data_IF_331824039115
#
_entry.id   IF_331824039115
#
_cell.length_a   1.000
_cell.length_b   1.000
_cell.length_c   1.000
_cell.angle_alpha   90.00
_cell.angle_beta   90.00
_cell.angle_gamma   90.00
#
_symmetry.space_group_name_H-M   'P 1'
#
loop_
_entity.id
_entity.type
_entity.pdbx_description
1 polymer ?
#
# COMPACT_ATOMS: atom_id res chain seq x y z
N UNK A 1 -52.63 4.02 -21.30
CA UNK A 1 -53.67 3.20 -22.74
C UNK A 1 -52.64 2.29 -22.86
N UNK A 2 -53.95 1.18 -21.94
CA UNK A 2 -54.44 0.16 -23.13
C UNK A 2 -52.95 -1.41 -23.45
N UNK A 3 -53.21 -2.06 -22.75
CA UNK A 3 -53.46 -3.50 -22.82
C UNK A 3 -52.94 -4.49 -24.14
N UNK A 4 -52.22 -6.05 -23.89
CA UNK A 4 -53.32 -7.14 -23.79
C UNK A 4 -52.23 -7.88 -23.47
N UNK A 5 -51.97 -9.03 -22.68
CA UNK A 5 -52.99 -9.98 -22.45
C UNK A 5 -52.65 -10.73 -23.13
N UNK A 6 -51.81 -12.38 -23.68
CA UNK A 6 -52.86 -13.56 -24.36
C UNK A 6 -51.78 -14.59 -23.25
N UNK A 7 -52.49 -15.67 -22.37
CA UNK A 7 -52.16 -16.67 -21.78
C UNK A 7 -52.51 -18.08 -22.83
N UNK A 8 -51.46 -18.83 -22.82
CA UNK A 8 -52.13 -19.85 -23.27
C UNK A 8 -51.37 -21.67 -22.86
N UNK A 9 -52.14 -22.20 -21.58
CA UNK A 9 -52.16 -23.16 -21.48
C UNK A 9 -51.89 -24.32 -21.66
N UNK A 10 -50.82 -25.43 -22.09
CA UNK A 10 -51.64 -26.89 -22.70
C UNK A 10 -51.04 -27.62 -21.63
N UNK A 11 -51.67 -28.36 -20.95
CA UNK A 11 -51.26 -29.71 -20.49
C UNK A 11 -51.40 -30.67 -21.73
N UNK A 12 -50.26 -31.66 -21.09
CA UNK A 12 -50.26 -33.14 -21.38
C UNK A 12 -49.96 -34.25 -20.39
N UNK A 13 -50.49 -34.76 -20.59
CA UNK A 13 -49.91 -36.05 -18.96
C UNK A 13 -49.13 -37.01 -19.60
N UNK A 14 -48.39 -37.87 -18.46
CA UNK A 14 -48.32 -38.79 -18.03
C UNK A 14 -47.40 -39.80 -18.67
N UNK A 15 -46.64 -40.39 -18.60
CA UNK A 15 -46.36 -41.70 -18.89
C UNK A 15 -45.16 -42.29 -17.83
N UNK A 16 -45.55 -42.81 -16.44
CA UNK A 16 -44.72 -43.63 -15.88
C UNK A 16 -44.20 -44.95 -16.44
N UNK A 17 -42.38 -44.80 -16.66
CA UNK A 17 -41.69 -46.16 -16.50
C UNK A 17 -41.01 -46.01 -15.13
N UNK A 18 -41.09 -46.75 -14.01
CA UNK A 18 -40.59 -46.86 -12.89
C UNK A 18 -39.21 -47.51 -13.65
N UNK A 19 -38.30 -47.92 -13.78
CA UNK A 19 -36.50 -48.05 -13.64
C UNK A 19 -36.29 -48.81 -12.24
N UNK A 20 -36.04 -49.80 -11.60
CA UNK A 20 -35.00 -49.53 -10.43
C UNK A 20 -33.59 -49.35 -10.96
N UNK A 21 -32.63 -48.43 -9.81
CA UNK A 21 -31.76 -47.90 -9.93
C UNK A 21 -31.34 -48.84 -8.98
N UNK A 22 -30.32 -49.73 -9.66
CA UNK A 22 -29.11 -50.59 -8.92
C UNK A 22 -28.13 -49.62 -8.47
N UNK A 23 -27.74 -49.72 -7.27
CA UNK A 23 -26.73 -48.42 -6.29
C UNK A 23 -25.21 -48.58 -7.18
N UNK A 24 -24.96 -47.51 -7.95
CA UNK A 24 -23.58 -47.07 -8.70
C UNK A 24 -23.00 -47.05 -7.46
N UNK A 25 -22.14 -48.50 -7.37
CA UNK A 25 -20.55 -49.06 -6.69
C UNK A 25 -19.73 -47.80 -7.32
N UNK A 26 -19.47 -46.90 -6.32
CA UNK A 26 -18.24 -46.08 -6.06
C UNK A 26 -16.91 -46.94 -6.70
N UNK A 27 -17.04 -46.46 -8.51
CA UNK A 27 -15.52 -46.56 -8.47
C UNK A 27 -14.31 -46.25 -7.70
N UNK A 28 -13.93 -46.99 -6.51
CA UNK A 28 -12.55 -47.24 -6.11
C UNK A 28 -11.44 -46.84 -7.53
N UNK A 29 -10.64 -45.44 -8.08
CA UNK A 29 -9.74 -45.28 -8.54
C UNK A 29 -8.61 -46.01 -7.53
N UNK A 30 -8.44 -47.10 -8.16
CA UNK A 30 -7.20 -47.82 -7.67
C UNK A 30 -6.15 -47.18 -8.60
N UNK A 31 -5.31 -46.43 -7.89
CA UNK A 31 -4.01 -46.03 -7.98
C UNK A 31 -3.44 -47.33 -8.89
N UNK A 32 -2.86 -47.18 -10.00
CA UNK A 32 -1.85 -48.02 -10.73
C UNK A 32 -0.90 -47.88 -10.11
N UNK A 33 -0.46 -48.41 -9.05
CA UNK A 33 1.02 -48.05 -8.35
C UNK A 33 2.16 -48.35 -9.53
N UNK A 34 2.91 -47.78 -10.26
CA UNK A 34 3.77 -48.05 -10.92
C UNK A 34 5.27 -48.61 -10.10
N UNK A 35 5.81 -49.71 -10.37
CA UNK A 35 6.61 -50.24 -9.27
C UNK A 35 7.91 -50.26 -10.76
N UNK A 36 8.97 -50.60 -9.92
CA UNK A 36 10.24 -50.39 -10.32
C UNK A 36 11.29 -51.30 -10.00
N UNK A 37 11.60 -52.13 -10.59
CA UNK A 37 12.12 -53.85 -9.80
C UNK A 37 13.76 -53.46 -10.35
N UNK A 38 14.77 -53.03 -9.89
CA UNK A 38 16.30 -53.43 -10.60
C UNK A 38 17.28 -54.53 -9.93
N UNK A 39 18.12 -54.91 -10.60
CA UNK A 39 19.08 -55.80 -10.41
C UNK A 39 20.25 -54.99 -9.37
N UNK A 40 20.69 -55.69 -8.33
CA UNK A 40 21.99 -55.04 -7.55
C UNK A 40 23.07 -54.20 -8.29
N UNK A 41 23.64 -54.62 -9.28
CA UNK A 41 24.52 -54.03 -10.23
C UNK A 41 23.81 -53.08 -10.84
N UNK A 42 22.71 -53.08 -11.43
CA UNK A 42 21.72 -51.75 -12.04
C UNK A 42 21.54 -50.49 -11.00
N UNK A 43 21.34 -50.70 -9.65
CA UNK A 43 21.70 -50.22 -8.72
C UNK A 43 22.55 -48.78 -8.48
N UNK A 44 24.00 -49.86 -8.39
CA UNK A 44 25.45 -49.47 -8.26
C UNK A 44 25.76 -48.66 -9.52
N UNK A 45 25.67 -49.05 -10.75
CA UNK A 45 25.68 -48.49 -12.17
C UNK A 45 25.01 -47.21 -12.10
N UNK A 46 23.68 -46.80 -11.84
CA UNK A 46 23.25 -45.74 -11.74
C UNK A 46 23.19 -45.17 -10.84
N UNK A 47 24.01 -45.19 -9.34
CA UNK A 47 24.33 -44.69 -8.60
C UNK A 47 22.98 -44.10 -7.90
N UNK A 48 22.04 -45.11 -7.28
CA UNK A 48 20.99 -44.79 -6.79
C UNK A 48 21.57 -44.76 -5.08
N UNK A 49 21.04 -43.86 -4.53
CA UNK A 49 21.60 -43.63 -2.81
C UNK A 49 20.21 -43.51 -2.18
N UNK A 50 19.55 -44.32 -1.50
CA UNK A 50 18.47 -44.76 -0.51
C UNK A 50 18.72 -43.81 0.52
N UNK A 51 17.52 -43.78 1.87
CA UNK A 51 17.64 -42.89 2.96
C UNK A 51 16.49 -42.54 3.41
N UNK A 52 16.71 -42.26 4.79
CA UNK A 52 15.49 -41.42 5.05
C UNK A 52 15.34 -40.04 4.57
N UNK A 53 14.23 -39.01 5.03
CA UNK A 53 13.82 -37.77 5.11
C UNK A 53 14.67 -37.29 6.15
N UNK A 54 15.33 -36.38 5.96
CA UNK A 54 16.03 -35.33 7.02
C UNK A 54 15.11 -34.03 7.57
N UNK A 55 14.75 -33.62 9.06
CA UNK A 55 14.63 -32.73 9.16
C UNK A 55 15.41 -31.81 9.34
N UNK A 56 15.63 -30.66 8.52
CA UNK A 56 16.03 -29.38 8.51
C UNK A 56 15.21 -28.08 8.67
N UNK A 57 16.27 -27.15 9.13
CA UNK A 57 15.72 -25.79 9.20
C UNK A 57 16.04 -25.00 7.48
N UNK A 58 15.09 -24.63 6.99
CA UNK A 58 15.04 -23.99 5.95
C UNK A 58 14.19 -22.40 5.96
N UNK A 59 14.73 -21.44 5.41
CA UNK A 59 14.55 -20.13 5.14
C UNK A 59 14.41 -20.44 3.70
N UNK A 60 12.61 -20.19 3.97
CA UNK A 60 11.33 -19.95 2.82
C UNK A 60 12.27 -17.50 2.39
N UNK A 61 11.93 -18.02 1.26
CA UNK A 61 11.81 -16.63 0.58
C UNK A 61 10.87 -16.33 -0.05
N UNK A 62 9.96 -14.95 0.29
CA UNK A 62 8.98 -14.51 -0.60
C UNK A 62 9.46 -13.12 -1.41
N UNK A 63 8.83 -14.01 -2.77
CA UNK A 63 9.21 -12.53 -3.91
C UNK A 63 8.07 -11.91 -3.96
N UNK A 64 8.38 -10.55 -4.09
CA UNK A 64 7.38 -8.91 -4.45
C UNK A 64 8.21 -8.15 -5.38
N UNK A 65 7.51 -7.47 -5.72
CA UNK A 65 7.95 -6.63 -6.72
C UNK A 65 7.16 -5.34 -5.91
N UNK A 66 7.31 -4.06 -5.68
CA UNK A 66 7.29 -2.77 -5.72
C UNK A 66 7.99 -1.52 -6.05
N UNK A 67 7.40 -0.23 -5.23
CA UNK A 67 8.34 0.65 -5.78
C UNK A 67 8.43 1.50 -4.21
N UNK A 68 9.20 2.49 -4.41
CA UNK A 68 9.91 3.15 -3.68
C UNK A 68 8.59 4.35 -3.48
N UNK A 69 8.51 4.96 -2.74
CA UNK A 69 7.23 5.87 -1.97
C UNK A 69 7.61 6.62 -1.15
N UNK A 70 6.72 7.60 -0.77
CA UNK A 70 7.10 8.83 0.06
C UNK A 70 5.80 8.49 1.34
N UNK A 71 6.22 8.81 2.45
CA UNK A 71 5.11 8.86 3.69
C UNK A 71 4.13 10.52 2.74
N UNK A 72 2.80 9.79 3.63
CA UNK A 72 2.02 10.96 3.27
C UNK A 72 2.38 12.60 3.81
N UNK A 73 3.06 12.34 5.03
CA UNK A 73 3.46 13.56 5.68
C UNK A 73 4.54 14.39 5.20
N UNK A 74 4.92 13.36 4.15
CA UNK A 74 6.54 13.88 3.10
C UNK A 74 6.22 14.51 1.52
N UNK A 75 5.25 14.47 1.36
CA UNK A 75 3.87 14.78 0.21
C UNK A 75 3.29 15.85 0.56
N UNK A 76 3.73 17.22 -0.26
CA UNK A 76 2.56 18.39 0.44
C UNK A 76 2.50 18.89 -1.05
N UNK A 77 0.88 19.38 -1.19
CA UNK A 77 0.16 19.43 -2.14
C UNK A 77 0.01 21.15 -1.45
N UNK A 78 0.46 22.13 -2.34
CA UNK A 78 0.63 23.95 -2.30
C UNK A 78 -0.51 24.14 -2.96
N UNK A 79 -2.16 24.76 -2.28
CA UNK A 79 -2.73 25.42 -2.97
C UNK A 79 -3.47 26.98 -1.94
N UNK A 80 -3.63 27.92 -3.01
CA UNK A 80 -3.89 29.25 -2.01
C UNK A 80 -5.32 29.27 -0.79
N UNK A 81 -5.64 29.38 0.13
CA UNK A 81 -6.45 29.92 0.92
C UNK A 81 -7.18 30.61 0.60
N UNK A 82 -7.11 31.56 -0.27
CA UNK A 82 -7.54 32.55 -0.89
C UNK A 82 -7.24 32.80 -2.22
N UNK A 83 -8.36 32.75 -3.40
CA UNK A 83 -7.93 33.00 -4.70
C UNK A 83 -7.28 34.33 -5.13
N UNK A 84 -6.93 34.09 -6.26
CA UNK A 84 -6.29 35.38 -6.97
C UNK A 84 -5.24 34.90 -8.03
N UNK A 85 -4.80 35.55 -8.70
CA UNK A 85 -4.14 35.72 -10.25
C UNK A 85 -2.20 35.39 -9.60
N UNK A 86 -1.78 34.68 -10.45
CA UNK A 86 -0.23 34.19 -10.13
C UNK A 86 0.26 35.45 -10.78
N UNK A 87 0.97 36.32 -9.74
CA UNK A 87 2.11 37.43 -10.28
C UNK A 87 2.99 37.12 -10.65
N UNK A 88 3.92 36.36 -9.62
CA UNK A 88 5.49 35.61 -9.59
C UNK A 88 5.33 34.28 -9.15
N UNK A 89 6.17 33.51 -10.22
CA UNK A 89 7.17 32.43 -9.41
C UNK A 89 8.04 31.97 -10.04
N UNK A 90 9.40 31.47 -9.53
CA UNK A 90 10.55 31.08 -9.90
C UNK A 90 10.74 29.77 -10.05
N UNK A 91 9.73 28.75 -9.55
CA UNK A 91 10.33 27.47 -9.35
C UNK A 91 9.51 26.52 -10.58
N UNK A 92 10.51 25.88 -10.65
CA UNK A 92 10.26 25.06 -11.79
C UNK A 92 10.51 23.32 -11.02
N UNK A 93 9.89 22.36 -11.77
CA UNK A 93 9.88 21.32 -11.50
C UNK A 93 11.25 20.39 -11.50
N UNK A 94 11.67 19.86 -10.20
CA UNK A 94 13.06 19.45 -10.14
C UNK A 94 13.64 20.33 -8.86
N UNK A 95 13.43 21.03 -8.65
CA UNK A 95 13.94 22.58 -7.94
C UNK A 95 13.76 22.10 -6.91
N UNK A 96 14.90 22.28 -5.71
CA UNK A 96 14.78 21.98 -4.09
C UNK A 96 13.96 23.25 -3.76
N UNK A 97 13.04 23.13 -2.70
CA UNK A 97 12.75 24.54 -1.77
C UNK A 97 13.03 24.12 -0.53
N UNK A 98 13.02 25.01 0.36
CA UNK A 98 13.46 24.80 1.60
C UNK A 98 11.99 25.41 2.25
N UNK A 99 12.03 24.91 3.72
CA UNK A 99 10.60 25.09 4.49
C UNK A 99 11.00 26.83 5.35
N UNK A 100 9.29 27.41 4.64
CA UNK A 100 9.48 28.68 5.01
C UNK A 100 9.69 29.91 3.37
N UNK A 101 10.31 29.03 2.58
CA UNK A 101 10.59 30.07 1.55
C UNK A 101 9.44 30.00 0.30
N UNK A 102 9.10 31.26 0.16
CA UNK A 102 7.77 31.57 -0.86
C UNK A 102 8.06 30.95 -2.53
N UNK A 103 7.07 30.38 -2.61
CA UNK A 103 7.09 29.62 -3.86
C UNK A 103 6.13 30.12 -4.98
N UNK A 104 5.59 31.15 -4.69
CA UNK A 104 4.34 31.53 -5.25
C UNK A 104 3.47 33.31 -4.62
N UNK A 105 4.04 34.03 -5.89
CA UNK A 105 2.84 35.35 -4.82
C UNK A 105 1.83 35.25 -5.69
N UNK A 106 0.81 35.69 -5.42
CA UNK A 106 -0.59 35.60 -5.68
C UNK A 106 -1.20 37.22 -5.68
N UNK A 107 -1.72 37.85 -6.56
CA UNK A 107 -2.27 38.78 -6.15
C UNK A 107 -3.69 39.22 -6.39
N UNK A 108 -4.64 39.80 -6.25
CA UNK A 108 -6.22 40.31 -5.75
C UNK A 108 -6.71 41.37 -5.28
N UNK A 109 -8.00 42.11 -5.77
CA UNK A 109 -8.55 43.25 -5.32
C UNK A 109 -9.55 42.59 -3.80
N UNK A 110 -9.35 41.58 -3.90
CA UNK A 110 -10.17 41.14 -2.40
C UNK A 110 -9.20 41.04 -1.25
N UNK A 111 -7.69 40.95 -1.36
CA UNK A 111 -6.49 41.10 -0.13
C UNK A 111 -6.79 42.28 0.12
N UNK A 112 -7.02 43.40 -0.95
CA UNK A 112 -7.12 44.76 0.05
C UNK A 112 -8.47 45.07 1.02
N UNK A 113 -9.47 44.58 -0.02
CA UNK A 113 -11.11 45.09 0.36
C UNK A 113 -10.98 44.19 1.93
N UNK A 114 -10.57 42.82 2.07
CA UNK A 114 -10.37 42.35 3.39
C UNK A 114 -9.37 43.35 4.58
N UNK A 115 -8.78 43.99 4.07
CA UNK A 115 -7.52 45.09 5.10
C UNK A 115 -8.20 45.89 5.50
N UNK A 116 -9.12 46.58 4.07
CA UNK A 116 -9.90 48.05 4.47
C UNK A 116 -11.29 47.53 5.39
N UNK A 117 -11.86 46.22 5.01
CA UNK A 117 -12.95 45.41 6.12
C UNK A 117 -12.40 45.65 7.90
N UNK A 118 -11.21 45.26 7.91
CA UNK A 118 -10.73 44.59 9.27
C UNK A 118 -10.15 46.40 9.69
N UNK A 119 -9.83 47.48 9.45
CA UNK A 119 -9.49 48.62 9.74
C UNK A 119 -11.29 49.43 9.79
N UNK A 120 -11.35 49.35 8.98
CA UNK A 120 -13.41 50.11 8.98
C UNK A 120 -14.11 49.62 10.23
N UNK A 121 -13.87 48.15 10.76
CA UNK A 121 -14.70 47.56 11.67
C UNK A 121 -13.75 47.76 13.17
N UNK A 122 -12.26 47.67 12.91
CA UNK A 122 -11.69 48.06 14.41
C UNK A 122 -12.07 49.55 14.81
N UNK A 123 -12.25 50.52 13.54
CA UNK A 123 -12.16 51.79 14.44
C UNK A 123 -14.01 52.13 14.21
N UNK A 124 -14.78 51.31 13.86
CA UNK A 124 -16.25 50.82 14.52
C UNK A 124 -16.27 50.39 15.63
N UNK A 125 -15.23 49.32 16.34
CA UNK A 125 -15.44 48.96 17.48
C UNK A 125 -14.92 49.50 18.61
N UNK A 126 -13.53 50.59 18.21
CA UNK A 126 -13.60 51.64 19.23
C UNK A 126 -14.07 52.49 19.86
N UNK A 127 -15.05 52.79 18.86
CA UNK A 127 -16.78 53.73 18.88
C UNK A 127 -17.57 53.05 19.67
N UNK A 128 -17.66 52.16 19.41
CA UNK A 128 -18.96 50.98 19.99
C UNK A 128 -18.42 50.71 21.61
N UNK A 129 -17.40 50.14 21.90
CA UNK A 129 -16.80 50.31 22.98
C UNK A 129 -16.94 51.31 23.56
N UNK A 130 -16.67 52.41 23.55
CA UNK A 130 -16.85 53.75 24.22
C UNK A 130 -18.57 54.25 25.01
N UNK A 131 -19.14 53.67 23.30
CA UNK A 131 -20.54 53.86 23.96
C UNK A 131 -21.57 52.89 24.70
N UNK A 132 -21.04 51.45 24.49
CA UNK A 132 -20.91 50.58 25.47
C UNK A 132 -20.75 51.05 27.14
N UNK A 133 -19.60 51.45 27.54
CA UNK A 133 -19.04 51.87 28.81
C UNK A 133 -19.86 53.05 29.29
N UNK A 134 -20.06 54.27 28.05
CA UNK A 134 -21.17 55.39 28.53
C UNK A 134 -22.46 54.69 28.89
N UNK A 135 -22.99 53.98 28.12
CA UNK A 135 -23.91 53.01 28.75
C UNK A 135 -24.30 52.39 29.43
N UNK A 136 -23.59 51.56 30.07
CA UNK A 136 -23.20 50.98 31.21
C UNK A 136 -23.38 51.65 32.55
N UNK A 137 -22.62 53.01 32.43
CA UNK A 137 -22.26 53.67 33.37
C UNK A 137 -23.44 54.61 34.09
N UNK A 138 -24.43 55.28 32.83
CA UNK A 138 -25.54 55.40 32.75
C UNK A 138 -26.85 54.84 33.51
N UNK A 139 -26.90 53.47 32.84
CA UNK A 139 -27.52 51.91 33.59
C UNK A 139 -27.17 52.12 35.20
N UNK A 140 -25.68 52.13 35.29
CA UNK A 140 -25.81 52.17 37.08
C UNK A 140 -26.37 53.12 37.89
N UNK A 141 -26.32 54.27 36.67
CA UNK A 141 -27.13 55.58 38.06
C UNK A 141 -28.57 55.75 37.81
N UNK A 142 -28.83 54.56 37.01
CA UNK A 142 -30.13 54.58 36.82
C UNK A 142 -31.08 55.57 35.95
N UNK A 143 -30.03 56.25 35.08
CA UNK A 143 -30.39 57.04 34.11
C UNK A 143 -30.99 56.84 32.82
N UNK A 144 -30.64 55.57 32.33
CA UNK A 144 -30.48 54.63 30.78
C UNK A 144 -31.84 53.71 31.25
N UNK A 145 -32.79 53.82 29.67
CA UNK A 145 -32.85 52.99 29.76
C UNK A 145 -32.49 51.29 29.63
N UNK A 146 -33.04 50.38 30.47
CA UNK A 146 -32.78 48.70 29.91
C UNK A 146 -32.11 48.80 28.55
N UNK A 147 -33.13 48.77 27.48
CA UNK A 147 -32.99 48.80 26.44
C UNK A 147 -31.67 49.23 25.30
N UNK A 148 -31.33 50.26 26.01
CA UNK A 148 -30.67 50.99 25.05
C UNK A 148 -29.00 50.28 25.99
N UNK A 149 -28.80 50.25 27.17
CA UNK A 149 -27.63 49.87 27.52
C UNK A 149 -27.64 48.06 26.42
N UNK A 150 -28.83 47.14 26.50
CA UNK A 150 -28.51 46.28 26.19
C UNK A 150 -27.77 46.17 24.49
N UNK A 151 -28.73 47.78 23.62
CA UNK A 151 -29.08 47.70 22.38
C UNK A 151 -27.31 48.04 22.21
N UNK A 152 -26.44 48.45 22.58
CA UNK A 152 -25.24 49.39 23.21
C UNK A 152 -24.25 47.92 23.27
N UNK A 153 -24.46 47.16 23.99
CA UNK A 153 -23.81 45.67 24.14
C UNK A 153 -23.76 44.97 23.34
N UNK A 154 -24.90 44.61 22.78
CA UNK A 154 -25.26 43.44 21.33
C UNK A 154 -24.32 43.98 20.30
N UNK A 155 -24.06 45.44 20.31
CA UNK A 155 -23.91 45.81 18.72
C UNK A 155 -21.85 45.99 19.19
N UNK A 156 -21.53 46.22 20.34
CA UNK A 156 -20.02 46.06 20.64
C UNK A 156 -19.66 45.19 20.67
N UNK A 157 -20.79 43.56 21.84
CA UNK A 157 -20.22 41.87 21.28
C UNK A 157 -20.28 41.69 19.66
N UNK A 158 -21.46 42.22 18.89
CA UNK A 158 -21.79 41.85 16.87
C UNK A 158 -19.87 42.32 16.68
N UNK A 159 -19.73 43.83 16.79
CA UNK A 159 -18.74 44.23 16.21
C UNK A 159 -17.19 43.07 16.65
N UNK A 160 -16.76 43.06 17.84
CA UNK A 160 -15.85 42.26 18.27
C UNK A 160 -16.02 41.03 17.77
N UNK A 161 -16.84 40.14 17.38
CA UNK A 161 -17.20 39.52 16.75
C UNK A 161 -16.24 39.20 15.43
N UNK A 162 -16.90 40.31 14.71
CA UNK A 162 -16.59 40.21 13.19
C UNK A 162 -15.42 41.02 13.05
N UNK A 163 -14.77 41.65 14.02
CA UNK A 163 -13.20 41.84 13.66
C UNK A 163 -12.46 40.69 14.29
N UNK A 164 -12.81 39.74 15.33
CA UNK A 164 -11.90 38.85 15.35
C UNK A 164 -12.29 37.81 14.24
N UNK A 165 -13.16 37.44 13.56
CA UNK A 165 -13.24 36.81 12.30
C UNK A 165 -12.30 37.60 10.96
N UNK A 166 -12.50 38.66 10.86
CA UNK A 166 -11.63 39.54 9.86
C UNK A 166 -10.06 39.38 10.29
N UNK A 167 -9.54 39.19 11.52
CA UNK A 167 -8.40 39.12 12.17
C UNK A 167 -7.64 37.46 11.78
N UNK A 168 -8.41 36.70 12.10
CA UNK A 168 -8.63 35.25 11.58
C UNK A 168 -8.24 35.38 9.87
N UNK A 169 -8.85 35.70 9.21
CA UNK A 169 -8.84 35.67 7.60
C UNK A 169 -7.29 36.39 7.22
N UNK A 170 -7.13 37.37 7.92
CA UNK A 170 -5.55 38.07 7.94
C UNK A 170 -5.07 37.20 7.66
N UNK A 171 -4.48 36.73 9.26
CA UNK A 171 -3.90 35.68 9.68
C UNK A 171 -3.44 34.17 8.45
N UNK A 172 -4.71 33.86 7.76
CA UNK A 172 -4.72 32.70 6.63
C UNK A 172 -3.85 32.86 5.77
N UNK A 173 -3.85 34.32 5.55
CA UNK A 173 -3.20 34.85 3.74
C UNK A 173 -2.04 35.28 4.28
N UNK A 174 -1.18 35.20 5.78
CA UNK A 174 -0.32 35.77 6.26
C UNK A 174 -0.06 37.08 6.16
N UNK A 175 -0.58 37.95 5.89
CA UNK A 175 -1.08 39.19 6.40
C UNK A 175 -1.04 39.56 8.07
N UNK A 176 -0.06 40.26 8.89
CA UNK A 176 -0.68 40.86 10.26
C UNK A 176 -1.55 41.99 10.04
N UNK A 177 -2.23 42.13 11.11
CA UNK A 177 -3.20 42.93 11.27
C UNK A 177 -2.29 44.54 11.85
N UNK A 178 -0.69 44.24 12.24
CA UNK A 178 -0.22 45.43 12.75
C UNK A 178 0.61 45.90 11.25
N UNK A 179 0.56 45.37 10.45
CA UNK A 179 1.06 45.72 9.27
C UNK A 179 0.39 46.65 8.57
N UNK A 180 -1.12 46.40 8.55
CA UNK A 180 -2.26 47.25 8.05
C UNK A 180 -2.70 48.46 8.72
N UNK A 181 -2.76 47.87 10.28
CA UNK A 181 -2.42 49.23 11.13
C UNK A 181 -1.25 50.43 11.75
N UNK A 182 -0.20 50.74 10.81
CA UNK A 182 1.08 51.12 10.42
C UNK A 182 0.55 52.04 8.44
N UNK A 183 -0.71 51.45 8.39
CA UNK A 183 -0.75 51.88 6.58
C UNK A 183 -0.34 51.27 5.91
N UNK A 184 -0.25 49.65 5.74
CA UNK A 184 0.70 49.08 4.87
C UNK A 184 -0.78 48.22 4.41
N UNK A 185 -0.94 48.90 3.56
CA UNK A 185 -2.00 48.03 2.50
C UNK A 185 -1.27 46.91 1.27
N UNK A 186 -1.55 45.47 1.36
CA UNK A 186 -0.60 44.78 0.19
C UNK A 186 -2.00 44.18 -0.94
N UNK A 187 -1.97 44.64 -2.07
CA UNK A 187 -2.33 43.59 -2.50
C UNK A 187 -1.80 42.18 -3.10
N UNK A 188 -1.30 41.45 -2.63
CA UNK A 188 -0.25 40.62 -2.99
C UNK A 188 -0.40 39.57 -1.75
N UNK A 189 -0.36 38.44 -1.68
CA UNK A 189 -0.03 37.66 -0.33
C UNK A 189 1.25 36.37 -1.29
N UNK A 190 2.03 36.09 -0.37
CA UNK A 190 3.03 35.08 -0.92
C UNK A 190 2.60 33.66 -0.29
N UNK A 191 2.90 32.66 -0.88
CA UNK A 191 2.36 31.70 -0.13
C UNK A 191 3.94 31.04 -0.18
N UNK A 192 4.12 30.62 0.94
CA UNK A 192 5.67 30.03 1.40
C UNK A 192 5.26 27.98 1.10
N UNK A 193 6.83 26.91 1.26
CA UNK A 193 6.52 25.76 1.06
C UNK A 193 6.49 25.44 3.07
N UNK A 194 5.92 24.60 3.32
CA UNK A 194 5.58 24.34 4.67
C UNK A 194 6.85 23.18 4.94
N UNK A 195 7.39 22.47 4.10
CA UNK A 195 8.44 21.51 4.46
C UNK A 195 9.48 22.07 3.27
N UNK A 196 10.36 21.58 3.84
CA UNK A 196 11.83 21.82 2.56
C UNK A 196 11.82 20.01 2.02
N UNK A 197 12.33 20.09 0.27
CA UNK A 197 12.32 19.23 -0.36
C UNK A 197 12.03 19.24 -2.00
N UNK A 198 12.13 18.96 -3.10
CA UNK A 198 12.03 18.94 -4.04
C UNK A 198 10.48 19.08 -4.88
N UNK A 199 10.64 20.11 -5.92
CA UNK A 199 8.98 20.83 -6.51
C UNK A 199 9.06 19.04 -7.65
N UNK A 200 7.53 18.28 -7.39
CA UNK A 200 7.72 17.30 -8.11
C UNK A 200 6.44 17.18 -9.27
N UNK A 201 5.73 18.64 -9.05
CA UNK A 201 4.69 19.19 -9.81
C UNK A 201 4.46 20.55 -9.77
N UNK A 202 4.36 21.18 -11.22
CA UNK A 202 4.22 22.41 -11.01
C UNK A 202 2.73 23.43 -12.02
N UNK A 203 1.61 23.12 -11.50
CA UNK A 203 0.67 23.07 -12.08
C UNK A 203 -0.34 24.78 -12.44
N UNK A 204 0.77 25.84 -12.45
CA UNK A 204 0.30 26.80 -12.75
C UNK A 204 1.49 28.00 -13.24
N UNK A 205 0.96 28.95 -14.29
CA UNK A 205 2.09 29.96 -14.88
C UNK A 205 1.63 31.13 -14.10
N UNK A 206 2.41 32.18 -15.10
CA UNK A 206 2.23 33.63 -14.40
C UNK A 206 0.96 34.34 -15.24
N UNK A 207 0.00 34.78 -14.65
CA UNK A 207 -1.24 35.60 -15.13
C UNK A 207 -2.47 34.13 -14.83
N UNK A 208 -1.88 33.48 -14.59
CA UNK A 208 -3.49 31.90 -13.99
C UNK A 208 -4.00 32.94 -12.75
N UNK A 209 -5.25 32.56 -13.22
CA UNK A 209 -6.31 32.49 -11.63
C UNK A 209 -6.05 31.15 -11.34
N UNK A 210 -5.99 31.10 -9.54
CA UNK A 210 -5.84 30.27 -9.13
C UNK A 210 -7.21 29.92 -8.11
N UNK A 211 -8.27 29.22 -7.69
CA UNK A 211 -8.87 28.73 -6.64
C UNK A 211 -8.60 28.22 -5.53
N UNK A 212 -9.06 28.59 -3.92
CA UNK A 212 -8.62 27.56 -3.27
C UNK A 212 -8.54 26.14 -3.55
N UNK A 213 -9.30 25.47 -4.44
CA UNK A 213 -9.12 23.62 -4.44
C UNK A 213 -7.71 24.14 -5.68
N UNK A 214 -7.61 24.52 -6.40
CA UNK A 214 -6.49 24.88 -7.31
C UNK A 214 -4.84 24.32 -6.43
N UNK A 215 -4.55 22.66 -6.72
CA UNK A 215 -3.27 22.22 -6.80
C UNK A 215 -2.03 23.21 -7.18
N UNK A 216 -1.37 24.05 -6.59
CA UNK A 216 -0.77 24.96 -7.56
C UNK A 216 0.88 24.53 -7.74
N UNK A 217 1.39 23.57 -6.25
CA UNK A 217 2.79 22.74 -6.66
C UNK A 217 2.54 21.69 -5.50
N UNK A 218 3.16 20.12 -5.82
CA UNK A 218 3.37 19.25 -5.42
C UNK A 218 4.90 19.58 -4.94
N UNK A 219 4.84 19.40 -3.31
CA UNK A 219 6.36 18.90 -2.95
C UNK A 219 6.79 17.84 -2.09
N UNK A 220 8.31 17.42 -2.41
CA UNK A 220 7.85 15.68 -2.02
C UNK A 220 9.42 15.91 -0.96
N UNK A 221 9.95 15.15 -0.22
CA UNK A 221 10.39 15.24 0.58
C UNK A 221 11.07 13.98 0.50
N UNK A 222 12.26 13.93 0.01
CA UNK A 222 12.87 12.68 -0.19
C UNK A 222 14.09 12.09 0.71
N UNK A 223 14.05 12.57 1.91
CA UNK A 223 15.01 12.38 2.68
C UNK A 223 14.82 10.82 3.40
N UNK A 224 13.48 10.25 3.93
CA UNK A 224 12.81 9.31 4.25
C UNK A 224 11.97 8.88 2.74
N UNK A 225 12.53 8.33 2.17
CA UNK A 225 11.72 6.98 0.96
C UNK A 225 11.75 5.49 2.31
N UNK A 226 10.41 5.09 1.60
CA UNK A 226 9.85 3.68 2.10
C UNK A 226 9.94 2.95 0.62
N UNK A 227 10.32 1.64 0.92
CA UNK A 227 10.28 0.71 -0.30
C UNK A 227 8.65 0.11 0.23
N UNK A 228 7.57 0.55 -0.73
CA UNK A 228 6.51 0.06 -0.74
C UNK A 228 6.40 -1.68 -1.47
N UNK A 229 6.28 -2.88 -0.87
CA UNK A 229 6.20 -3.99 -1.89
C UNK A 229 5.02 -4.60 -1.78
N UNK A 230 4.53 -5.18 -2.68
CA UNK A 230 3.38 -6.05 -2.95
C UNK A 230 3.66 -7.50 -2.80
N UNK A 231 2.88 -7.91 -1.26
CA UNK A 231 3.10 -9.34 -1.29
C UNK A 231 1.39 -9.95 -1.53
N UNK A 232 1.50 -11.45 -2.19
CA UNK A 232 0.47 -12.01 -2.52
C UNK A 232 -0.04 -12.74 -1.03
N UNK A 233 -1.20 -12.65 -0.93
CA UNK A 233 -2.09 -13.12 -0.03
C UNK A 233 -2.03 -14.29 0.87
N UNK A 234 -1.24 -14.90 -0.32
CA UNK A 234 -1.00 -16.68 -0.04
C UNK A 234 0.57 -16.74 1.02
N UNK A 235 1.22 -15.26 0.97
CA UNK A 235 2.35 -15.12 1.32
C UNK A 235 2.24 -14.79 2.97
N UNK A 236 1.39 -13.89 3.11
CA UNK A 236 1.32 -12.67 4.27
C UNK A 236 1.55 -14.14 6.14
N UNK A 237 0.93 -14.95 5.98
CA UNK A 237 0.91 -16.24 7.05
C UNK A 237 2.45 -16.05 7.49
N UNK A 238 3.70 -16.22 6.38
CA UNK A 238 4.89 -15.81 6.47
C UNK A 238 5.72 -14.93 6.94
N UNK A 239 4.90 -13.43 7.01
CA UNK A 239 5.09 -12.30 7.24
C UNK A 239 5.18 -11.56 8.45
N UNK A 240 6.58 -11.45 8.79
CA UNK A 240 6.56 -10.86 10.19
C UNK A 240 7.53 -9.42 10.59
N UNK A 241 7.12 -8.45 10.89
CA UNK A 241 7.80 -7.08 10.93
C UNK A 241 9.71 -7.71 11.44
N UNK A 242 10.24 -7.08 11.17
CA UNK A 242 11.88 -7.02 11.29
C UNK A 242 12.27 -7.74 10.85
N UNK A 243 11.87 -8.65 9.53
CA UNK A 243 12.22 -9.50 8.50
C UNK A 243 12.84 -8.65 7.48
N UNK A 244 14.59 -9.54 7.25
CA UNK A 244 14.88 -9.00 6.50
C UNK A 244 14.66 -8.79 4.92
N UNK A 245 15.01 -7.39 4.58
CA UNK A 245 14.41 -7.37 2.94
C UNK A 245 15.43 -6.90 1.95
N UNK A 246 15.97 -7.89 0.66
CA UNK A 246 16.87 -7.14 -0.19
C UNK A 246 16.01 -6.90 -0.96
N UNK A 247 16.31 -5.61 -1.52
CA UNK A 247 16.01 -5.05 -2.59
C UNK A 247 16.77 -4.70 -3.97
N UNK A 248 16.14 -4.82 -5.23
CA UNK A 248 17.26 -4.96 -5.80
C UNK A 248 16.16 -3.64 -7.21
N UNK A 249 16.95 -2.43 -7.53
CA UNK A 249 16.33 -1.45 -8.13
C UNK A 249 16.38 -1.91 -9.64
N UNK A 250 15.01 -1.52 -10.26
CA UNK A 250 15.35 -1.61 -11.55
C UNK A 250 16.48 -0.71 -12.13
N UNK A 251 17.07 0.27 -12.11
CA UNK A 251 18.27 0.67 -12.47
C UNK A 251 19.55 0.75 -11.61
N UNK A 252 19.63 -0.63 -10.84
CA UNK A 252 20.75 -1.02 -10.52
C UNK A 252 20.88 -2.55 -10.05
N UNK A 253 22.40 -2.87 -10.32
CA UNK A 253 22.55 -4.14 -10.00
C UNK A 253 23.04 -4.67 -8.63
N UNK A 254 23.37 -3.81 -7.95
CA UNK A 254 23.37 -4.15 -6.38
C UNK A 254 22.23 -4.57 -6.03
N UNK A 255 22.25 -5.16 -4.58
CA UNK A 255 20.94 -5.13 -3.66
C UNK A 255 21.11 -4.33 -2.53
N UNK A 256 20.10 -3.15 -2.08
CA UNK A 256 19.56 -2.65 -1.00
C UNK A 256 19.15 -3.43 0.11
N UNK A 257 19.55 -3.57 1.53
CA UNK A 257 19.05 -3.91 2.62
C UNK A 257 18.06 -3.00 2.97
N UNK A 258 16.79 -3.44 3.67
CA UNK A 258 15.66 -3.21 3.90
C UNK A 258 15.26 -4.14 4.99
N UNK A 259 14.38 -3.86 6.27
CA UNK A 259 13.67 -4.24 7.21
C UNK A 259 12.15 -4.08 6.73
N UNK A 260 11.32 -5.07 7.14
CA UNK A 260 9.25 -4.95 6.91
C UNK A 260 9.11 -4.13 8.63
N UNK A 261 8.77 -2.88 8.17
CA UNK A 261 8.53 -2.25 9.07
C UNK A 261 6.81 -1.94 9.29
N UNK A 262 6.01 -2.25 8.47
CA UNK A 262 4.24 -2.36 8.51
C UNK A 262 3.89 -3.36 7.52
N UNK A 263 3.05 -3.85 7.98
CA UNK A 263 2.22 -4.80 7.20
C UNK A 263 0.96 -4.27 7.17
N UNK A 264 0.22 -4.12 5.92
CA UNK A 264 -1.07 -3.34 5.58
C UNK A 264 -2.11 -4.70 6.04
N UNK A 265 -3.11 -4.02 6.27
CA UNK A 265 -3.88 -5.35 7.00
C UNK A 265 -5.36 -4.86 5.51
N UNK A 266 -5.37 -4.91 4.81
CA UNK A 266 -6.22 -4.56 3.49
C UNK A 266 -5.47 -5.56 2.24
N UNK A 267 -6.20 -6.72 1.53
CA UNK A 267 -5.60 -7.07 0.71
C UNK A 267 -6.53 -6.03 -0.91
N UNK A 268 -5.64 -5.76 -1.45
CA UNK A 268 -6.39 -5.27 -2.73
C UNK A 268 -6.67 -6.11 -3.79
N UNK A 269 -7.51 -5.72 -4.81
CA UNK A 269 -8.00 -6.09 -5.87
C UNK A 269 -7.14 -7.39 -6.76
N UNK A 270 -6.19 -7.11 -7.13
CA UNK A 270 -4.78 -7.69 -7.14
C UNK A 270 -4.48 -8.88 -6.54
N UNK A 271 -4.91 -9.36 -4.99
CA UNK A 271 -4.76 -10.28 -4.20
C UNK A 271 -3.60 -9.90 -3.80
N UNK A 272 -3.01 -8.51 -3.54
CA UNK A 272 -1.61 -8.25 -2.57
C UNK A 272 -2.15 -7.57 -1.59
N UNK A 273 -1.50 -7.90 -0.67
CA UNK A 273 -1.05 -6.92 0.69
C UNK A 273 0.25 -5.65 0.58
N UNK A 274 0.32 -4.59 1.04
CA UNK A 274 1.30 -3.51 0.65
C UNK A 274 2.00 -3.79 2.16
N UNK A 275 3.43 -3.72 2.23
CA UNK A 275 4.37 -4.11 2.69
C UNK A 275 5.33 -3.36 2.57
N UNK A 276 5.22 -2.07 4.13
CA UNK A 276 6.24 -1.33 3.87
C UNK A 276 7.08 -1.62 4.73
N UNK A 277 8.33 -1.00 3.79
CA UNK A 277 9.74 -1.45 4.42
C UNK A 277 10.73 -0.30 4.19
N UNK A 278 11.25 -0.10 5.22
CA UNK A 278 12.59 0.77 5.81
C UNK A 278 14.15 0.53 5.16
N UNK A 279 14.51 1.30 4.32
CA UNK A 279 16.21 1.07 3.65
C UNK A 279 16.91 1.15 5.03
N UNK A 280 17.95 0.59 5.46
CA UNK A 280 19.05 0.69 6.44
C UNK A 280 20.06 1.59 5.41
N UNK A 281 19.78 2.26 4.09
CA UNK A 281 20.69 3.12 4.36
C UNK A 281 20.08 4.10 3.54
N UNK A 282 19.68 5.41 4.18
CA UNK A 282 19.37 6.34 2.96
C UNK A 282 19.90 7.10 1.91
N UNK A 283 19.70 7.76 0.67
CA UNK A 283 20.27 7.65 -0.23
C UNK A 283 19.54 8.81 -0.97
N UNK A 284 19.97 9.95 -1.07
CA UNK A 284 19.26 11.56 -1.72
C UNK A 284 19.03 10.92 -2.65
N UNK A 285 19.59 10.67 -3.66
CA UNK A 285 19.31 10.00 -5.07
C UNK A 285 18.40 9.31 -5.61
N UNK A 286 17.70 8.46 -5.02
CA UNK A 286 16.57 7.66 -5.02
C UNK A 286 15.51 9.05 -5.30
N UNK A 287 14.46 8.19 -6.25
CA UNK A 287 13.79 9.17 -6.36
C UNK A 287 12.11 8.13 -6.47
N UNK A 288 10.86 9.01 -5.75
CA UNK A 288 9.70 7.74 -5.28
C UNK A 288 9.25 7.73 -6.83
N UNK A 289 8.77 6.37 -7.33
CA UNK A 289 8.40 5.50 -8.19
C UNK A 289 9.24 4.80 -8.96
N UNK A 290 10.47 4.61 -7.86
CA UNK A 290 11.20 3.66 -9.33
C UNK A 290 10.73 2.49 -8.32
N UNK A 291 10.61 1.30 -9.04
CA UNK A 291 10.08 0.17 -9.39
C UNK A 291 11.57 -0.93 -8.82
N UNK A 292 11.03 -1.72 -7.81
CA UNK A 292 12.31 -3.16 -7.32
C UNK A 292 11.82 -4.34 -7.68
N UNK A 293 12.21 -4.78 -7.52
CA UNK A 293 11.95 -6.53 -7.05
C UNK A 293 12.85 -6.60 -5.98
N UNK A 294 11.85 -7.44 -5.08
CA UNK A 294 12.10 -7.86 -3.35
C UNK A 294 12.35 -9.40 -3.22
N UNK A 295 13.14 -9.51 -2.33
CA UNK A 295 13.69 -10.95 -1.48
C UNK A 295 13.21 -10.73 0.08
N UNK A 296 11.88 -11.36 0.34
CA UNK A 296 11.66 -11.44 1.96
C UNK A 296 12.33 -12.45 2.55
N UNK A 297 13.14 -12.49 3.82
CA UNK A 297 13.50 -13.30 4.18
C UNK A 297 12.66 -13.96 5.46
N UNK A 298 11.88 -15.38 4.94
CA UNK A 298 11.02 -15.85 6.25
C UNK A 298 11.74 -16.69 7.02
N UNK A 299 10.93 -16.64 8.55
CA UNK A 299 11.88 -16.91 9.83
C UNK A 299 12.01 -18.56 9.04
N UNK A 300 12.94 -19.34 9.99
CA UNK A 300 13.65 -20.62 9.36
C UNK A 300 12.02 -21.52 10.22
N UNK A 301 11.80 -22.76 9.56
CA UNK A 301 10.92 -23.79 9.54
C UNK A 301 11.41 -25.07 9.85
N UNK A 302 10.99 -25.83 10.34
CA UNK A 302 11.88 -27.16 10.54
C UNK A 302 11.20 -28.38 10.05
N UNK A 303 11.30 -28.55 8.79
CA UNK A 303 10.25 -28.91 7.56
C UNK A 303 11.23 -30.24 7.37
N UNK A 304 10.16 -31.02 6.67
CA UNK A 304 10.91 -32.60 6.44
C UNK A 304 12.05 -32.29 5.05
N UNK A 305 12.85 -32.68 4.64
CA UNK A 305 13.47 -32.38 3.19
C UNK A 305 13.92 -33.69 2.84
N UNK A 306 13.94 -34.14 1.24
CA UNK A 306 14.52 -35.09 0.01
C UNK A 306 16.02 -33.52 -0.51
N UNK A 307 16.85 -34.53 -0.78
CA UNK A 307 17.71 -33.72 -1.57
C UNK A 307 16.98 -33.60 -3.26
N UNK A 308 17.17 -32.87 -3.74
CA UNK A 308 16.53 -32.05 -4.51
C UNK A 308 16.96 -33.04 -5.71
N UNK A 309 17.69 -33.59 -5.95
CA UNK A 309 17.95 -35.14 -6.85
C UNK A 309 17.22 -36.15 -6.58
N UNK A 310 16.95 -36.64 -5.59
CA UNK A 310 15.52 -37.56 -5.46
C UNK A 310 14.17 -37.25 -5.55
N UNK A 311 14.13 -35.82 -5.71
CA UNK A 311 13.11 -35.60 -6.36
C UNK A 311 12.18 -35.93 -7.84
N UNK A 312 11.78 -36.03 -8.42
CA UNK A 312 11.50 -36.08 -10.43
C UNK A 312 10.48 -35.61 -10.48
N UNK A 313 10.49 -34.49 -11.71
CA UNK A 313 8.88 -34.14 -12.16
C UNK A 313 8.89 -35.27 -13.72
N UNK A 314 7.08 -35.64 -13.25
CA UNK A 314 6.54 -36.65 -14.35
C UNK A 314 5.29 -36.03 -14.44
N UNK A 315 4.66 -36.01 -15.84
CA UNK A 315 3.51 -35.38 -15.75
C UNK A 315 3.11 -33.95 -15.10
N UNK A 316 3.62 -33.36 -14.99
CA UNK A 316 3.55 -32.07 -14.04
C UNK A 316 3.53 -31.86 -13.27
N UNK A 317 3.65 -33.52 -12.08
CA UNK A 317 3.70 -33.31 -10.74
C UNK A 317 4.66 -33.58 -10.31
N UNK A 318 5.33 -33.13 -9.17
CA UNK A 318 6.36 -33.76 -8.27
C UNK A 318 6.40 -35.38 -7.94
N UNK A 319 7.37 -36.19 -7.99
CA UNK A 319 7.22 -37.45 -6.90
C UNK A 319 8.54 -38.03 -6.53
N UNK A 320 8.63 -39.04 -5.66
CA UNK A 320 9.75 -39.17 -5.25
C UNK A 320 9.54 -40.89 -5.29
N UNK A 321 10.69 -41.46 -5.12
CA UNK A 321 11.03 -43.14 -5.25
C UNK A 321 10.69 -43.87 -3.82
N UNK A 322 9.70 -44.18 -3.31
CA UNK A 322 10.37 -45.34 -2.20
C UNK A 322 10.38 -46.30 -1.85
N UNK A 323 11.04 -47.12 -1.01
CA UNK A 323 11.91 -47.91 -1.13
C UNK A 323 10.70 -49.10 -0.69
N UNK A 324 10.00 -50.15 -0.85
CA UNK A 324 9.22 -50.90 -0.83
C UNK A 324 9.85 -52.35 -0.17
N UNK A 325 10.78 -53.16 -0.98
CA UNK A 325 11.34 -54.08 -0.78
C UNK A 325 12.70 -54.02 -1.20
N UNK A 326 13.51 -54.58 -0.91
CA UNK A 326 14.71 -54.34 -1.26
C UNK A 326 14.65 -54.60 -2.75
N UNK A 327 15.52 -54.04 -3.50
CA UNK A 327 15.43 -53.59 -4.88
C UNK A 327 14.74 -53.31 -5.87
N UNK A 328 13.32 -53.28 -5.31
CA UNK A 328 11.83 -52.61 -6.18
C UNK A 328 11.56 -51.10 -5.16
N UNK A 329 11.36 -50.21 -6.25
CA UNK A 329 10.36 -49.05 -5.73
C UNK A 329 9.27 -48.53 -6.30
N UNK A 330 8.76 -48.06 -5.58
CA UNK A 330 7.03 -47.34 -6.35
C UNK A 330 7.51 -46.03 -6.05
N UNK A 331 6.97 -45.33 -7.39
CA UNK A 331 6.56 -44.05 -7.48
C UNK A 331 5.33 -43.53 -6.58
N UNK A 332 6.04 -42.24 -5.64
CA UNK A 332 4.98 -41.81 -4.95
C UNK A 332 4.51 -40.31 -5.17
N UNK A 333 3.68 -39.41 -5.84
CA UNK A 333 3.07 -37.76 -5.55
C UNK A 333 3.60 -37.22 -4.18
N UNK A 334 3.96 -36.40 -4.38
CA UNK A 334 4.24 -35.15 -3.37
C UNK A 334 4.10 -34.07 -3.75
N UNK A 335 3.69 -32.71 -2.36
CA UNK A 335 4.02 -31.77 -2.58
C UNK A 335 5.34 -31.02 -2.42
N UNK A 336 5.97 -30.70 -3.44
CA UNK A 336 7.32 -29.80 -2.81
C UNK A 336 6.77 -28.47 -2.50
N UNK A 337 7.71 -28.30 -1.86
CA UNK A 337 7.68 -26.36 -0.92
C UNK A 337 8.88 -25.77 -1.27
N UNK A 338 9.80 -25.23 -0.28
CA UNK A 338 10.69 -24.48 -0.21
C UNK A 338 12.06 -24.87 -0.86
N UNK A 339 12.78 -24.60 -1.42
CA UNK A 339 14.56 -25.49 -1.63
C UNK A 339 15.58 -24.82 -1.26
N UNK A 340 16.33 -25.00 -0.70
CA UNK A 340 17.41 -24.53 -0.30
C UNK A 340 18.89 -25.07 0.17
N UNK A 341 19.63 -24.60 -0.45
CA UNK A 341 21.16 -25.32 -0.30
C UNK A 341 21.17 -26.64 -0.76
N UNK A 342 20.77 -27.32 -1.95
CA UNK A 342 20.16 -28.65 -2.64
C UNK A 342 19.30 -29.50 -2.02
N UNK A 343 18.51 -28.98 -0.97
CA UNK A 343 17.36 -29.51 -0.23
C UNK A 343 15.98 -29.21 -0.36
N UNK A 344 14.90 -30.12 -0.79
CA UNK A 344 13.73 -29.30 -1.09
C UNK A 344 12.83 -30.33 0.14
N UNK A 345 12.16 -28.75 0.51
CA UNK A 345 11.11 -29.51 1.02
C UNK A 345 9.93 -30.27 0.81
N UNK A 346 9.39 -31.55 1.17
CA UNK A 346 8.25 -32.43 1.02
C UNK A 346 7.22 -32.56 1.94
N UNK A 347 5.87 -32.31 1.47
CA UNK A 347 4.75 -32.91 2.70
C UNK A 347 4.69 -34.31 2.21
N UNK A 348 5.35 -35.34 3.30
CA UNK A 348 5.10 -36.34 3.40
C UNK A 348 4.00 -36.87 4.31
N UNK A 349 2.99 -38.04 3.53
CA UNK A 349 1.89 -38.82 4.89
C UNK A 349 2.94 -39.27 5.88
N UNK A 350 2.09 -39.82 7.06
CA UNK A 350 3.01 -40.30 8.02
C UNK A 350 3.27 -41.52 8.15
N UNK A 351 2.59 -42.47 6.97
CA UNK A 351 3.11 -43.70 6.13
C UNK A 351 4.81 -44.13 5.74
N UNK A 352 4.85 -42.03 5.11
CA UNK A 352 6.11 -42.01 4.35
C UNK A 352 7.51 -41.52 5.11
N UNK A 353 6.96 -41.19 6.25
CA UNK A 353 8.29 -40.40 7.13
C UNK A 353 9.35 -41.69 7.47
N UNK A 354 8.78 -42.67 7.83
CA UNK A 354 9.67 -43.78 8.08
C UNK A 354 10.15 -44.62 7.02
N UNK A 355 9.47 -44.43 5.56
CA UNK A 355 10.31 -45.36 4.55
C UNK A 355 11.71 -45.02 4.20
N UNK A 356 12.22 -45.42 3.72
CA UNK A 356 13.43 -45.71 2.67
C UNK A 356 13.29 -44.66 1.12
N UNK A 357 13.38 -43.61 1.14
CA UNK A 357 13.19 -42.75 -0.08
C UNK A 357 14.30 -42.57 -0.55
N UNK A 358 14.52 -42.50 -2.42
CA UNK A 358 15.56 -42.52 -2.96
C UNK A 358 16.03 -40.73 -2.94
N UNK A 359 17.60 -40.91 -2.44
CA UNK A 359 18.11 -39.69 -2.50
C UNK A 359 18.54 -39.14 -3.63
N UNK A 360 19.26 -39.76 -4.46
CA UNK A 360 19.92 -39.85 -5.79
C UNK A 360 19.07 -40.62 -6.33
N UNK A 361 19.68 -40.09 -7.83
CA UNK A 361 19.65 -41.02 -9.32
C UNK A 361 18.22 -41.21 -9.63
N UNK A 362 17.37 -40.82 -8.67
CA UNK A 362 15.66 -40.93 -9.25
C UNK A 362 15.47 -41.03 -11.00
N UNK A 363 15.70 -39.63 -11.52
CA UNK A 363 15.87 -39.71 -12.79
C UNK A 363 15.99 -40.91 -13.71
N UNK A 364 16.56 -41.74 -13.04
CA UNK A 364 17.21 -43.03 -13.65
C UNK A 364 15.79 -43.63 -14.15
N UNK A 365 15.22 -44.12 -12.47
CA UNK A 365 13.76 -44.61 -12.13
C UNK A 365 12.58 -44.03 -13.33
N UNK A 366 12.63 -42.83 -13.13
CA UNK A 366 11.44 -42.54 -14.12
C UNK A 366 12.02 -42.88 -15.73
N UNK A 367 13.13 -42.68 -16.37
CA UNK A 367 13.78 -43.03 -17.26
C UNK A 367 13.02 -44.69 -17.91
N UNK A 368 13.32 -45.72 -16.66
CA UNK A 368 12.97 -47.04 -16.99
C UNK A 368 11.27 -47.45 -16.95
N UNK A 369 10.92 -46.18 -16.27
CA UNK A 369 8.96 -45.96 -15.94
C UNK A 369 8.47 -46.13 -17.49
N UNK A 370 9.18 -44.67 -18.13
CA UNK A 370 8.74 -44.03 -19.60
C UNK A 370 8.90 -45.43 -20.55
N UNK A 371 9.93 -46.20 -20.54
CA UNK A 371 10.34 -47.65 -21.59
C UNK A 371 9.29 -48.52 -21.42
N UNK A 372 8.64 -48.65 -19.60
CA UNK A 372 7.87 -49.99 -20.04
C UNK A 372 6.03 -49.44 -19.86
N UNK A 373 6.21 -48.07 -20.34
CA UNK A 373 4.61 -47.44 -20.69
C UNK A 373 4.52 -47.38 -22.47
N UNK A 374 6.00 -47.79 -22.94
CA UNK A 374 6.22 -47.97 -24.17
C UNK A 374 5.79 -49.49 -25.15
N UNK A 375 6.27 -50.20 -23.90
CA UNK A 375 5.74 -51.46 -24.58
C UNK A 375 4.39 -52.75 -24.02
#
# INVERSE_FOLDING_TARGET
MKKFLILILSVVSIFSCSKKSEPETKAQTTATSLHVALSEEQIKKMGIEVGQPVMRSISGVIKANGMLDVPPQNLVSISAPLGGFVKRTEFLQGMRVAKGQTVVVLEHPDYIQLQEDYLMTKNQLEYLELEYKRQEELQNEKVSAAKDFQMAKSNYQSSKAKLLGLKAKLELINIHPSDIENGEIKSTISIASPISGFISQVNVNIGMYVSPSTMMFRIVDTEHLHAEAQVFEKDIPQLKIGQKVFLRLSNETTEREATVYLIGKEITPERTVRVHCHLEKEDAALIPGLFFSARIETSQIQVSTVPSDGIVLFQNKSYVFVQTQPLQFEIVEIEKGVSEGGFTQVTLTEALKEKQIVLKGAYHLVSILRNSEEE
#
